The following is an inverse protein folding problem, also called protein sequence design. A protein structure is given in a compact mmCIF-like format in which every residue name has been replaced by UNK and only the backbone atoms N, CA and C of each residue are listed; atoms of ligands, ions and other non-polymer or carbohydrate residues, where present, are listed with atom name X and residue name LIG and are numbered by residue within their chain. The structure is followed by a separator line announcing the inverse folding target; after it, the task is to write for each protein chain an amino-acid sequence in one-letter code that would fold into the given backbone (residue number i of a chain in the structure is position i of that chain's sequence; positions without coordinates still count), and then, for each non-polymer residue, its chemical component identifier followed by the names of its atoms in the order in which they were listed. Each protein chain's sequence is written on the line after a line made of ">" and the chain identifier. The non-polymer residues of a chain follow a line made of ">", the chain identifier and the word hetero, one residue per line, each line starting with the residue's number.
data_IF_754016571786
#
_entry.id   IF_754016571786
#
_cell.length_a   1.000
_cell.length_b   1.000
_cell.length_c   1.000
_cell.angle_alpha   90.00
_cell.angle_beta   90.00
_cell.angle_gamma   90.00
#
_symmetry.space_group_name_H-M   'P 1'
#
loop_
_entity.id
_entity.type
_entity.pdbx_description
1 polymer ?
#
# COMPACT_ATOMS: atom_id res chain seq x y z
N UNK A 1 109.78 44.87 -15.88
CA UNK A 1 109.41 43.74 -15.15
C UNK A 1 110.29 43.15 -14.33
N UNK A 2 110.30 44.55 -13.27
CA UNK A 2 111.83 44.49 -12.24
C UNK A 2 111.19 44.76 -10.86
N UNK A 3 109.49 45.04 -10.65
CA UNK A 3 109.17 45.17 -9.04
C UNK A 3 108.33 44.50 -8.77
N UNK A 4 107.95 42.98 -9.73
CA UNK A 4 107.34 41.95 -8.73
C UNK A 4 108.02 40.96 -8.40
N UNK A 5 109.37 41.01 -8.25
CA UNK A 5 110.32 39.94 -7.99
C UNK A 5 110.20 39.92 -6.11
N UNK A 6 110.26 41.15 -5.75
CA UNK A 6 110.39 40.79 -4.02
C UNK A 6 108.82 40.45 -3.28
N UNK A 7 107.63 41.14 -4.15
CA UNK A 7 106.25 40.79 -3.97
C UNK A 7 106.12 39.19 -3.80
N UNK A 8 106.78 38.52 -4.86
CA UNK A 8 106.24 37.17 -5.52
C UNK A 8 107.08 36.33 -4.32
N UNK A 9 108.24 36.16 -3.59
CA UNK A 9 109.19 35.88 -2.74
C UNK A 9 108.09 35.91 -1.33
N UNK A 10 107.73 37.49 -1.13
CA UNK A 10 106.91 37.36 0.06
C UNK A 10 105.64 36.78 0.23
N UNK A 11 104.90 36.78 -1.07
CA UNK A 11 103.89 35.78 -1.52
C UNK A 11 104.03 34.04 -1.33
N UNK A 12 105.32 33.87 -1.58
CA UNK A 12 105.12 32.18 -1.60
C UNK A 12 105.66 32.15 -0.48
N UNK A 13 106.06 32.76 0.72
CA UNK A 13 106.56 32.29 1.65
C UNK A 13 105.17 32.74 2.74
N UNK A 14 103.76 32.97 2.12
CA UNK A 14 102.61 33.08 2.97
C UNK A 14 101.53 32.66 1.81
N UNK A 15 101.93 32.00 1.02
CA UNK A 15 101.01 31.56 -0.13
C UNK A 15 99.64 30.48 -0.04
N UNK A 16 100.30 29.64 1.66
CA UNK A 16 99.35 29.29 2.02
C UNK A 16 98.12 29.96 2.89
N UNK A 17 98.79 30.47 3.54
CA UNK A 17 97.85 31.57 4.06
C UNK A 17 97.40 32.89 3.64
N UNK A 18 97.33 32.80 2.56
CA UNK A 18 96.29 34.24 1.66
C UNK A 18 95.42 32.96 0.73
N UNK A 19 96.06 31.71 0.55
CA UNK A 19 94.65 30.74 -0.15
C UNK A 19 93.97 30.42 0.67
N UNK A 20 94.33 30.07 2.17
CA UNK A 20 93.25 29.59 3.00
C UNK A 20 92.40 30.73 3.37
N UNK A 21 92.96 31.83 3.36
CA UNK A 21 92.39 33.31 3.86
C UNK A 21 91.13 33.53 2.37
N UNK A 22 91.54 33.81 1.20
CA UNK A 22 90.94 33.61 0.48
C UNK A 22 89.50 32.56 -0.13
N UNK A 23 90.06 31.70 0.14
CA UNK A 23 89.16 30.52 0.30
C UNK A 23 88.11 30.70 1.76
N UNK A 24 88.42 30.94 2.76
CA UNK A 24 87.32 30.94 4.08
C UNK A 24 86.18 32.33 3.51
N UNK A 25 87.18 33.39 2.85
CA UNK A 25 86.22 34.56 2.15
C UNK A 25 84.70 34.19 1.10
N UNK A 26 85.66 33.02 0.30
CA UNK A 26 84.97 32.75 -0.94
C UNK A 26 84.01 31.79 -0.21
N UNK A 27 84.18 30.83 0.58
CA UNK A 27 82.82 29.88 1.52
C UNK A 27 82.07 30.84 2.39
N UNK A 28 82.67 32.27 2.89
CA UNK A 28 81.54 32.83 3.80
C UNK A 28 80.39 33.51 2.85
N UNK A 29 81.18 34.00 1.38
CA UNK A 29 80.32 34.30 0.54
C UNK A 29 79.19 33.83 0.63
N UNK A 30 79.30 32.20 -0.45
CA UNK A 30 78.67 31.19 -0.60
C UNK A 30 77.48 30.95 0.01
N UNK A 31 77.85 30.95 1.54
CA UNK A 31 76.90 30.05 2.54
C UNK A 31 76.34 31.72 2.33
N UNK A 32 76.54 33.01 2.73
CA UNK A 32 75.58 33.58 3.36
C UNK A 32 74.26 34.17 2.02
N UNK A 33 75.45 34.21 0.38
CA UNK A 33 74.00 34.14 -0.26
C UNK A 33 73.55 33.10 -0.75
N UNK A 34 73.72 31.65 -0.32
CA UNK A 34 72.80 30.91 -0.21
C UNK A 34 71.72 30.18 0.80
N UNK A 35 72.26 31.09 1.99
CA UNK A 35 71.35 30.92 3.01
C UNK A 35 70.24 32.31 2.72
N UNK A 36 70.26 33.27 2.61
CA UNK A 36 69.85 34.82 2.24
C UNK A 36 68.91 33.98 0.95
N UNK A 37 69.13 33.45 -0.15
CA UNK A 37 68.02 32.98 -0.91
C UNK A 37 67.12 31.77 -0.64
N UNK A 38 67.73 31.07 0.21
CA UNK A 38 66.94 29.91 0.83
C UNK A 38 66.22 30.30 1.37
N UNK A 39 66.15 31.41 2.43
CA UNK A 39 65.39 32.45 2.97
C UNK A 39 64.17 33.40 2.74
N UNK A 40 64.72 33.55 1.37
CA UNK A 40 63.70 34.70 0.52
C UNK A 40 62.78 33.47 0.55
N UNK A 41 62.93 32.64 -0.62
CA UNK A 41 61.90 31.58 -0.77
C UNK A 41 61.38 30.38 0.13
N UNK A 42 61.74 30.54 1.42
CA UNK A 42 61.14 30.21 2.15
C UNK A 42 60.14 31.01 2.49
N UNK A 43 60.24 32.25 2.87
CA UNK A 43 59.21 33.28 3.32
C UNK A 43 58.14 33.47 2.32
N UNK A 44 58.92 33.55 0.98
CA UNK A 44 57.26 33.75 -0.08
C UNK A 44 56.75 33.02 -0.40
N UNK A 45 56.88 31.64 0.19
CA UNK A 45 56.10 30.40 0.27
C UNK A 45 55.48 30.46 0.94
N UNK A 46 55.73 30.59 2.12
CA UNK A 46 54.71 30.94 3.38
C UNK A 46 53.54 31.96 3.25
N UNK A 47 54.50 32.61 2.74
CA UNK A 47 53.40 33.89 2.56
C UNK A 47 52.68 33.61 1.29
N UNK A 48 52.77 33.32 0.32
CA UNK A 48 51.87 32.46 -0.36
C UNK A 48 50.48 31.42 0.09
N UNK A 49 51.24 30.70 1.27
CA UNK A 49 50.13 29.40 1.58
C UNK A 49 49.42 30.16 2.65
N UNK A 50 49.83 31.28 3.66
CA UNK A 50 49.24 32.35 4.55
C UNK A 50 48.26 32.71 3.39
N UNK A 51 48.76 33.55 2.58
CA UNK A 51 47.22 33.93 1.49
C UNK A 51 46.58 33.26 1.36
N UNK A 52 46.78 31.99 0.83
CA UNK A 52 45.94 31.05 0.53
C UNK A 52 44.66 30.64 1.40
N UNK A 53 45.01 29.99 2.89
CA UNK A 53 44.68 30.34 4.14
C UNK A 53 43.59 31.00 4.48
N UNK A 54 44.20 32.59 4.06
CA UNK A 54 42.96 33.36 4.54
C UNK A 54 42.17 33.82 3.16
N UNK A 55 42.27 33.63 2.28
CA UNK A 55 41.55 33.57 1.47
C UNK A 55 40.39 32.27 1.36
N UNK A 56 40.98 31.47 2.20
CA UNK A 56 39.83 29.86 2.46
C UNK A 56 39.43 30.41 3.29
N UNK A 57 39.78 31.25 4.82
CA UNK A 57 39.23 31.46 5.79
C UNK A 57 38.03 32.43 5.54
N UNK A 58 38.07 33.92 4.46
CA UNK A 58 37.39 34.74 3.65
C UNK A 58 36.16 34.04 3.35
N UNK A 59 36.41 32.68 2.54
CA UNK A 59 35.35 32.15 2.03
C UNK A 59 34.24 31.48 2.73
N UNK A 60 35.09 30.75 4.01
CA UNK A 60 34.38 29.97 5.65
C UNK A 60 33.69 30.57 6.39
N UNK A 61 34.18 31.91 6.28
CA UNK A 61 33.69 32.57 7.02
C UNK A 61 31.87 33.58 6.95
N UNK A 62 31.69 33.16 5.56
CA UNK A 62 30.60 33.71 5.21
C UNK A 62 29.34 32.70 5.51
N UNK A 63 28.66 32.89 6.04
CA UNK A 63 27.76 32.30 7.04
C UNK A 63 26.42 31.34 6.33
N UNK A 64 26.10 32.75 5.04
CA UNK A 64 25.66 32.19 4.29
C UNK A 64 25.83 32.85 2.76
N UNK A 65 26.66 31.91 2.14
CA UNK A 65 27.22 32.58 0.73
C UNK A 65 26.27 33.06 -0.05
N UNK A 66 26.22 34.04 -0.98
CA UNK A 66 25.31 34.75 -1.60
C UNK A 66 24.52 34.20 -2.63
N UNK A 67 23.61 33.38 -2.56
CA UNK A 67 23.04 32.92 -3.18
C UNK A 67 22.11 32.98 -3.96
N UNK A 68 21.60 33.96 -3.75
CA UNK A 68 20.53 34.94 -3.86
C UNK A 68 20.47 34.23 -5.28
N UNK A 69 20.95 34.78 -6.37
CA UNK A 69 20.84 34.23 -8.16
C UNK A 69 20.04 32.51 -8.04
N UNK A 70 21.08 31.39 -7.37
CA UNK A 70 20.64 30.34 -7.23
C UNK A 70 19.45 29.80 -6.71
N UNK A 71 19.01 31.05 -5.63
CA UNK A 71 17.51 30.67 -5.10
C UNK A 71 16.58 31.14 -5.98
N UNK A 72 16.69 32.46 -6.89
CA UNK A 72 15.89 33.21 -7.35
C UNK A 72 15.87 32.06 -8.55
N UNK A 73 17.17 31.24 -9.10
CA UNK A 73 16.80 30.21 -10.64
C UNK A 73 16.02 29.24 -9.49
N UNK A 74 16.62 28.62 -8.59
CA UNK A 74 15.77 27.36 -8.18
C UNK A 74 14.00 27.32 -7.71
N UNK A 75 14.00 28.89 -7.89
CA UNK A 75 12.80 28.95 -7.45
C UNK A 75 11.95 29.01 -8.75
N UNK A 76 12.62 29.72 -9.87
CA UNK A 76 12.31 29.93 -11.13
C UNK A 76 11.81 28.48 -11.90
N UNK A 77 12.75 27.31 -11.56
CA UNK A 77 12.91 26.11 -11.56
C UNK A 77 12.28 25.04 -10.95
N UNK A 78 11.51 25.68 -9.83
CA UNK A 78 10.66 24.89 -9.37
C UNK A 78 9.17 25.06 -9.64
N UNK A 79 9.02 26.81 -9.99
CA UNK A 79 7.84 26.99 -10.78
C UNK A 79 7.60 26.56 -12.14
N UNK A 80 8.90 26.43 -12.94
CA UNK A 80 8.71 25.33 -13.73
C UNK A 80 7.92 24.32 -14.10
N UNK A 81 8.57 23.82 -12.73
CA UNK A 81 8.79 22.37 -12.37
C UNK A 81 6.79 21.82 -12.10
N UNK A 82 6.52 23.05 -11.22
CA UNK A 82 4.15 22.91 -10.45
C UNK A 82 4.40 22.74 -11.52
N UNK A 83 4.15 24.03 -12.80
CA UNK A 83 3.84 24.49 -13.54
C UNK A 83 3.43 22.98 -14.95
N UNK A 84 4.44 22.45 -15.12
CA UNK A 84 4.76 20.82 -15.89
C UNK A 84 4.12 20.10 -14.82
N UNK A 85 4.05 19.98 -13.92
CA UNK A 85 3.44 19.04 -12.94
C UNK A 85 1.67 19.10 -13.24
N UNK A 86 1.45 20.76 -13.21
CA UNK A 86 -0.28 21.15 -13.06
C UNK A 86 -0.49 20.71 -14.37
N UNK A 87 0.07 20.91 -15.45
CA UNK A 87 -0.27 20.28 -17.33
C UNK A 87 -0.40 18.83 -17.21
N UNK A 88 0.40 17.85 -16.63
CA UNK A 88 0.26 16.66 -16.64
C UNK A 88 -0.97 16.15 -15.80
N UNK A 89 -1.07 16.44 -14.57
CA UNK A 89 -2.50 16.17 -14.09
C UNK A 89 -3.75 16.61 -14.43
N UNK A 90 -3.71 18.06 -15.06
CA UNK A 90 -4.86 18.57 -16.20
C UNK A 90 -5.35 17.30 -17.43
N UNK A 91 -4.06 17.09 -17.95
CA UNK A 91 -3.69 16.34 -18.86
C UNK A 91 -4.81 15.05 -18.71
N UNK A 92 -4.47 14.38 -17.60
CA UNK A 92 -5.03 13.29 -16.75
C UNK A 92 -5.90 12.96 -16.36
N UNK A 93 -6.60 14.33 -15.61
CA UNK A 93 -7.96 14.73 -15.73
C UNK A 93 -8.53 14.89 -16.70
N UNK A 94 -8.30 15.61 -17.78
CA UNK A 94 -9.13 15.82 -19.27
C UNK A 94 -9.43 14.28 -19.55
N UNK A 95 -8.60 13.14 -19.80
CA UNK A 95 -8.02 12.31 -20.41
C UNK A 95 -9.66 11.31 -19.68
N UNK A 96 -9.28 11.10 -18.18
CA UNK A 96 -10.29 10.07 -17.10
C UNK A 96 -11.61 10.90 -17.43
N UNK A 97 -11.66 11.80 -17.46
CA UNK A 97 -13.20 12.02 -17.91
C UNK A 97 -13.73 11.72 -19.24
N UNK A 98 -12.76 11.40 -20.43
CA UNK A 98 -13.60 11.21 -21.18
C UNK A 98 -14.00 9.40 -21.28
N UNK A 99 -13.11 8.73 -20.25
CA UNK A 99 -13.66 7.32 -19.97
C UNK A 99 -14.26 7.05 -18.82
N UNK A 100 -14.56 8.13 -18.19
CA UNK A 100 -15.68 7.73 -16.63
C UNK A 100 -16.69 8.88 -17.28
N UNK A 101 -17.69 7.72 -18.30
CA UNK A 101 -19.02 8.24 -19.21
C UNK A 101 -19.92 7.13 -18.66
N UNK A 102 -21.03 8.25 -18.15
CA UNK A 102 -22.31 6.70 -17.95
C UNK A 102 -22.99 6.31 -19.51
N UNK A 103 -23.33 4.98 -19.67
CA UNK A 103 -23.37 4.28 -20.59
C UNK A 103 -24.97 5.17 -21.54
N UNK A 104 -24.52 5.34 -22.69
CA UNK A 104 -25.52 5.92 -24.05
C UNK A 104 -27.05 5.01 -23.94
N UNK A 105 -26.92 3.67 -23.67
CA UNK A 105 -27.95 2.81 -23.44
C UNK A 105 -28.74 3.22 -22.59
N UNK A 106 -27.94 4.10 -21.12
CA UNK A 106 -29.27 4.38 -20.15
C UNK A 106 -30.35 5.69 -20.81
N UNK A 107 -31.51 5.83 -19.79
CA UNK A 107 -32.68 6.51 -20.28
C UNK A 107 -32.15 7.99 -19.93
N UNK A 108 -32.12 8.91 -21.04
CA UNK A 108 -31.77 10.36 -20.95
C UNK A 108 -32.61 11.16 -19.62
N UNK A 109 -33.84 11.01 -19.20
CA UNK A 109 -33.99 10.95 -17.99
C UNK A 109 -33.38 10.49 -16.37
N UNK A 110 -32.83 9.74 -16.30
CA UNK A 110 -31.93 9.02 -15.56
C UNK A 110 -30.12 10.01 -15.77
N UNK A 111 -29.96 9.87 -16.71
CA UNK A 111 -28.27 10.76 -16.58
C UNK A 111 -28.74 11.87 -16.19
N UNK A 112 -29.68 12.90 -16.80
CA UNK A 112 -29.45 13.79 -16.58
C UNK A 112 -29.83 14.32 -14.99
N UNK A 113 -29.80 13.42 -14.05
CA UNK A 113 -29.92 13.38 -12.46
C UNK A 113 -28.63 13.21 -12.07
N UNK A 114 -27.65 11.91 -12.58
CA UNK A 114 -26.51 11.22 -12.17
C UNK A 114 -25.34 12.28 -12.70
N UNK A 115 -25.38 12.63 -14.19
CA UNK A 115 -24.18 12.89 -14.76
C UNK A 115 -23.22 14.19 -14.66
N UNK A 116 -23.72 15.20 -14.15
CA UNK A 116 -22.95 16.37 -13.51
C UNK A 116 -22.94 16.33 -11.90
N UNK A 117 -22.93 14.87 -11.13
CA UNK A 117 -22.81 14.87 -9.47
C UNK A 117 -21.77 14.11 -9.37
N UNK A 118 -20.23 14.60 -10.40
CA UNK A 118 -19.01 14.63 -9.95
C UNK A 118 -18.37 15.82 -10.08
N UNK A 119 -17.13 15.88 -8.53
CA UNK A 119 -16.65 14.90 -7.84
C UNK A 119 -18.34 14.88 -6.60
N UNK A 120 -17.93 13.05 -6.34
CA UNK A 120 -19.24 12.30 -5.76
C UNK A 120 -19.65 13.01 -4.37
N UNK A 121 -18.69 13.39 -3.70
CA UNK A 121 -17.95 13.63 -2.32
C UNK A 121 -18.63 15.20 -2.06
N UNK A 122 -18.70 15.78 -3.10
CA UNK A 122 -19.03 17.41 -2.97
C UNK A 122 -20.47 17.24 -3.49
N UNK A 123 -21.00 16.81 -3.98
CA UNK A 123 -22.58 16.71 -4.94
C UNK A 123 -23.24 16.34 -4.27
N UNK A 124 -22.92 15.50 -2.94
CA UNK A 124 -23.83 14.61 -2.40
C UNK A 124 -23.88 14.16 -1.12
N UNK A 125 -24.34 14.95 0.21
CA UNK A 125 -24.22 14.95 1.21
C UNK A 125 -24.19 13.69 2.09
N UNK A 126 -23.37 13.08 2.82
CA UNK A 126 -24.18 12.24 3.97
C UNK A 126 -24.30 12.79 4.95
N UNK A 127 -25.63 12.24 5.68
CA UNK A 127 -26.25 10.91 5.33
C UNK A 127 -27.31 11.71 4.31
N UNK A 128 -27.77 11.25 3.51
CA UNK A 128 -28.26 11.50 2.22
C UNK A 128 -29.78 12.11 2.57
N UNK A 129 -29.88 13.14 2.11
CA UNK A 129 -31.10 14.07 2.68
C UNK A 129 -32.00 13.28 1.50
N UNK A 130 -33.35 13.62 2.11
CA UNK A 130 -34.59 12.53 1.28
C UNK A 130 -34.47 13.18 -0.09
N UNK A 131 -34.66 14.88 -0.05
CA UNK A 131 -34.26 15.48 -1.46
C UNK A 131 -33.64 15.68 -2.23
N UNK A 132 -32.42 14.41 -2.12
CA UNK A 132 -31.21 14.65 -2.88
C UNK A 132 -31.54 13.27 -3.57
N UNK A 133 -32.52 12.38 -3.01
CA UNK A 133 -32.37 10.90 -3.37
C UNK A 133 -33.05 10.80 -4.49
N UNK A 134 -32.22 10.02 -5.66
CA UNK A 134 -33.28 9.56 -7.12
C UNK A 134 -34.70 9.16 -6.36
N UNK A 135 -35.78 9.45 -7.38
CA UNK A 135 -36.75 8.84 -7.52
C UNK A 135 -36.86 7.09 -7.28
N UNK A 136 -37.36 6.42 -6.87
CA UNK A 136 -37.21 5.02 -6.25
C UNK A 136 -37.38 4.09 -7.82
N UNK A 137 -38.68 4.54 -8.87
CA UNK A 137 -38.11 3.98 -10.08
C UNK A 137 -36.98 4.21 -10.56
N UNK A 138 -36.17 5.06 -10.53
CA UNK A 138 -34.42 4.93 -11.12
C UNK A 138 -33.71 4.84 -10.55
N UNK A 139 -33.66 4.45 -8.79
CA UNK A 139 -32.66 3.27 -8.10
C UNK A 139 -33.10 1.75 -8.48
N UNK A 140 -34.52 1.33 -8.86
CA UNK A 140 -34.72 0.03 -9.55
C UNK A 140 -33.98 -0.11 -10.72
N UNK A 141 -34.41 1.00 -11.84
CA UNK A 141 -34.13 0.92 -12.83
C UNK A 141 -32.20 0.77 -12.77
N UNK A 142 -31.98 1.37 -12.55
CA UNK A 142 -30.49 1.40 -12.01
C UNK A 142 -29.56 0.22 -11.67
N UNK A 143 -30.59 -0.69 -10.46
CA UNK A 143 -30.42 -1.88 -10.11
C UNK A 143 -30.44 -3.12 -11.21
N UNK A 144 -31.75 -2.73 -11.69
CA UNK A 144 -31.59 -3.81 -12.71
C UNK A 144 -30.81 -3.86 -14.02
N UNK A 145 -30.39 -2.26 -14.38
CA UNK A 145 -29.20 -2.13 -15.68
C UNK A 145 -27.71 -3.36 -15.21
N UNK A 146 -27.47 -2.68 -14.05
CA UNK A 146 -26.33 -3.62 -13.29
C UNK A 146 -26.55 -4.76 -13.31
N UNK A 147 -27.48 -5.30 -13.42
CA UNK A 147 -27.87 -6.76 -12.99
C UNK A 147 -27.39 -7.13 -14.49
N UNK A 148 -27.82 -7.05 -15.70
CA UNK A 148 -27.44 -7.14 -16.68
C UNK A 148 -26.35 -7.04 -17.25
N UNK A 149 -25.36 -5.83 -16.92
CA UNK A 149 -24.00 -5.41 -17.08
C UNK A 149 -23.02 -6.24 -16.81
N UNK A 150 -23.24 -6.84 -15.51
CA UNK A 150 -22.45 -7.44 -15.04
C UNK A 150 -21.95 -8.75 -15.99
N UNK A 151 -22.61 -9.69 -16.31
CA UNK A 151 -22.20 -10.78 -17.02
C UNK A 151 -21.69 -10.56 -18.53
N UNK A 152 -21.95 -9.20 -18.68
CA UNK A 152 -20.94 -8.61 -19.73
C UNK A 152 -19.72 -8.40 -19.69
N UNK A 153 -19.57 -7.97 -18.25
CA UNK A 153 -18.07 -7.91 -17.84
C UNK A 153 -17.36 -9.00 -17.93
N UNK A 154 -17.70 -10.60 -17.59
CA UNK A 154 -17.35 -11.67 -17.74
C UNK A 154 -17.36 -12.41 -19.42
N UNK A 155 -17.97 -11.58 -20.03
CA UNK A 155 -18.40 -12.11 -21.37
C UNK A 155 -17.07 -10.84 -21.94
N UNK A 156 -16.49 -10.20 -21.48
CA UNK A 156 -15.42 -9.97 -22.33
C UNK A 156 -14.19 -10.09 -22.12
N UNK A 157 -13.82 -11.02 -21.28
CA UNK A 157 -12.58 -12.00 -21.21
C UNK A 157 -12.64 -13.53 -21.52
N UNK A 158 -14.61 -13.51 -22.14
CA UNK A 158 -14.79 -15.00 -22.53
C UNK A 158 -14.57 -16.23 -21.33
N UNK A 159 -15.48 -15.57 -20.09
CA UNK A 159 -15.47 -16.46 -18.62
C UNK A 159 -17.21 -16.15 -18.73
N UNK A 160 -17.64 -17.64 -17.74
CA UNK A 160 -18.91 -17.71 -16.94
C UNK A 160 -18.98 -16.45 -16.06
N UNK A 161 -20.21 -15.87 -16.09
CA UNK A 161 -20.73 -15.50 -14.79
C UNK A 161 -21.95 -16.09 -14.24
N UNK A 162 -21.48 -16.65 -13.10
CA UNK A 162 -22.10 -17.72 -12.13
C UNK A 162 -23.21 -17.00 -11.32
N UNK A 163 -23.71 -15.73 -10.58
CA UNK A 163 -24.60 -15.39 -9.99
C UNK A 163 -25.31 -15.32 -10.71
N UNK A 164 -26.66 -15.71 -10.27
CA UNK A 164 -27.83 -15.71 -10.84
C UNK A 164 -28.26 -14.66 -11.54
N UNK A 165 -28.56 -14.59 -13.27
CA UNK A 165 -29.11 -13.22 -13.66
C UNK A 165 -30.44 -14.13 -13.96
N UNK A 166 -31.22 -13.29 -14.36
CA UNK A 166 -33.14 -13.70 -14.49
C UNK A 166 -32.41 -13.64 -16.03
N UNK A 167 -33.43 -15.00 -16.77
CA UNK A 167 -33.14 -15.15 -17.83
C UNK A 167 -31.91 -15.54 -18.62
N UNK A 168 -30.68 -16.04 -18.08
CA UNK A 168 -29.58 -16.48 -18.46
C UNK A 168 -29.46 -17.95 -18.04
N UNK A 169 -29.65 -19.40 -19.26
CA UNK A 169 -29.34 -20.50 -18.83
C UNK A 169 -28.07 -20.50 -18.41
N UNK A 170 -28.10 -21.54 -17.61
CA UNK A 170 -26.60 -22.32 -17.29
C UNK A 170 -26.10 -23.21 -18.15
N UNK A 171 -24.46 -22.64 -18.33
CA UNK A 171 -24.13 -23.38 -19.30
C UNK A 171 -23.85 -24.64 -19.66
N UNK A 172 -23.81 -25.43 -21.14
CA UNK A 172 -23.58 -26.37 -21.00
C UNK A 172 -22.18 -27.27 -20.63
N UNK A 173 -22.39 -28.40 -20.04
CA UNK A 173 -21.08 -28.92 -19.41
C UNK A 173 -19.89 -28.62 -20.64
N UNK A 174 -20.24 -28.48 -21.90
CA UNK A 174 -19.10 -28.93 -23.20
C UNK A 174 -18.59 -27.69 -23.41
N UNK A 175 -19.21 -26.67 -22.58
CA UNK A 175 -18.96 -24.95 -22.66
C UNK A 175 -17.36 -24.86 -21.87
N UNK A 176 -16.55 -24.13 -22.98
CA UNK A 176 -14.86 -24.07 -22.74
C UNK A 176 -15.13 -22.88 -22.40
N UNK A 177 -14.62 -21.92 -21.29
CA UNK A 177 -14.67 -20.65 -21.49
C UNK A 177 -12.53 -20.24 -21.22
N UNK A 178 -12.40 -19.19 -22.33
CA UNK A 178 -10.73 -19.28 -22.21
C UNK A 178 -10.27 -18.39 -21.00
N UNK A 179 -11.37 -17.60 -20.12
CA UNK A 179 -11.11 -17.45 -18.64
C UNK A 179 -11.78 -17.91 -17.89
N UNK A 180 -11.54 -18.79 -16.72
CA UNK A 180 -11.99 -19.21 -15.59
C UNK A 180 -11.99 -18.50 -14.19
N UNK A 181 -13.36 -17.57 -14.15
CA UNK A 181 -13.63 -16.64 -12.89
C UNK A 181 -14.21 -17.39 -11.89
N UNK A 182 -13.48 -17.16 -10.77
CA UNK A 182 -14.06 -17.94 -9.53
C UNK A 182 -15.64 -17.53 -9.26
N UNK A 183 -16.64 -18.51 -9.16
CA UNK A 183 -17.59 -17.95 -8.82
C UNK A 183 -18.13 -17.23 -7.54
N UNK A 184 -17.17 -18.05 -6.47
CA UNK A 184 -17.35 -17.27 -5.04
C UNK A 184 -16.56 -15.88 -5.02
N UNK A 185 -15.78 -15.63 -5.76
CA UNK A 185 -15.35 -14.03 -5.86
C UNK A 185 -16.50 -13.31 -6.84
N UNK A 186 -16.87 -14.03 -7.82
CA UNK A 186 -18.25 -13.31 -8.22
C UNK A 186 -19.36 -13.00 -7.93
N UNK A 187 -19.81 -14.05 -6.91
CA UNK A 187 -20.96 -13.72 -5.57
C UNK A 187 -20.34 -12.89 -4.66
N UNK A 188 -19.14 -12.78 -4.27
CA UNK A 188 -18.42 -11.84 -3.33
C UNK A 188 -18.90 -10.16 -3.51
N UNK A 189 -18.02 -9.69 -5.24
CA UNK A 189 -17.91 -8.62 -5.37
C UNK A 189 -19.48 -8.67 -5.95
N UNK A 190 -20.58 -9.37 -6.41
CA UNK A 190 -21.89 -8.80 -6.84
C UNK A 190 -22.58 -8.14 -5.46
N UNK A 191 -22.33 -9.04 -4.25
CA UNK A 191 -22.74 -9.08 -2.71
C UNK A 191 -22.95 -7.63 -2.23
N UNK A 192 -21.15 -7.88 -2.02
CA UNK A 192 -20.72 -6.21 -1.51
C UNK A 192 -20.82 -5.01 -2.19
N UNK A 193 -20.73 -5.28 -3.71
CA UNK A 193 -20.94 -3.72 -4.48
C UNK A 193 -21.77 -3.48 -5.42
N UNK A 194 -22.55 -4.32 -6.11
CA UNK A 194 -23.21 -4.32 -6.76
C UNK A 194 -25.33 -4.96 -6.12
N UNK A 195 -24.94 -5.01 -5.04
CA UNK A 195 -26.64 -6.03 -4.72
C UNK A 195 -26.88 -4.93 -3.37
N UNK A 196 -28.09 -5.47 -2.47
CA UNK A 196 -29.01 -4.88 -1.32
C UNK A 196 -27.64 -5.16 -0.03
N UNK A 197 -27.09 -5.86 -0.24
CA UNK A 197 -26.51 -6.80 0.82
C UNK A 197 -24.85 -5.46 1.10
N UNK A 198 -24.60 -5.43 -0.15
CA UNK A 198 -23.52 -3.93 -0.08
C UNK A 198 -23.85 -2.61 -0.09
N UNK A 199 -24.93 -2.50 -0.24
CA UNK A 199 -25.76 -1.38 -0.36
C UNK A 199 -26.47 -0.87 1.42
N UNK A 200 -26.78 -1.95 2.55
CA UNK A 200 -27.18 -2.18 3.40
C UNK A 200 -28.86 -1.89 2.89
N UNK A 201 -29.68 -1.76 1.81
CA UNK A 201 -30.88 -1.43 1.35
C UNK A 201 -31.29 -2.28 0.33
N UNK A 202 -32.61 -2.91 -0.21
CA UNK A 202 -33.05 -3.52 -1.02
C UNK A 202 -32.88 -2.39 -2.41
N UNK A 203 -33.33 -1.14 -2.16
CA UNK A 203 -33.37 0.57 -2.90
C UNK A 203 -32.21 1.39 -2.60
N UNK A 204 -31.16 1.02 -3.38
CA UNK A 204 -30.07 1.78 -3.39
C UNK A 204 -29.81 3.11 -3.48
N UNK A 205 -29.20 3.84 -1.97
CA UNK A 205 -29.20 5.52 -2.41
C UNK A 205 -29.01 5.90 -3.60
N UNK A 206 -28.68 7.00 -3.93
CA UNK A 206 -27.82 8.42 -4.93
C UNK A 206 -26.35 7.46 -4.66
N UNK A 207 -26.14 8.02 -3.41
CA UNK A 207 -24.83 7.51 -3.33
C UNK A 207 -24.37 5.95 -3.46
N UNK A 208 -24.79 4.97 -3.35
CA UNK A 208 -24.33 3.77 -3.07
C UNK A 208 -24.60 3.43 -5.03
N UNK A 209 -25.59 4.47 -5.67
CA UNK A 209 -25.66 4.55 -7.18
C UNK A 209 -24.22 4.81 -7.78
N UNK A 210 -23.62 6.19 -7.16
CA UNK A 210 -22.57 6.94 -8.05
C UNK A 210 -21.36 5.77 -7.49
N UNK A 211 -21.36 5.33 -6.64
CA UNK A 211 -20.25 4.78 -6.21
C UNK A 211 -19.97 3.17 -7.00
N UNK A 212 -21.01 2.63 -7.09
CA UNK A 212 -21.25 1.53 -8.05
C UNK A 212 -20.83 1.34 -8.98
N UNK A 213 -21.32 2.66 -9.95
CA UNK A 213 -21.24 2.90 -11.02
C UNK A 213 -19.49 3.01 -10.98
N UNK A 214 -18.90 4.07 -10.53
CA UNK A 214 -17.40 3.72 -9.98
C UNK A 214 -16.70 2.71 -10.02
N UNK A 215 -17.44 1.64 -8.73
CA UNK A 215 -16.86 0.58 -9.10
C UNK A 215 -16.77 -0.30 -10.62
N UNK A 216 -18.11 0.18 -11.10
CA UNK A 216 -18.02 -0.43 -12.99
C UNK A 216 -17.17 -0.05 -13.70
N UNK A 217 -16.77 0.78 -13.97
CA UNK A 217 -16.09 1.05 -14.70
C UNK A 217 -14.28 1.01 -14.63
N UNK A 218 -14.41 0.58 -13.16
CA UNK A 218 -12.91 0.05 -12.79
C UNK A 218 -12.99 -1.51 -13.11
N UNK A 219 -14.08 -2.26 -12.64
CA UNK A 219 -14.43 -3.28 -13.08
C UNK A 219 -14.15 -3.47 -14.44
N UNK A 220 -14.83 -2.96 -15.61
CA UNK A 220 -14.40 -3.03 -16.85
C UNK A 220 -13.28 -3.01 -17.55
N UNK A 221 -12.48 -2.04 -16.88
CA UNK A 221 -10.68 -1.65 -17.54
C UNK A 221 -9.99 -2.65 -16.70
N UNK A 222 -10.74 -3.52 -16.02
CA UNK A 222 -9.75 -4.94 -15.87
C UNK A 222 -9.97 -5.59 -16.29
N UNK A 223 -11.18 -6.11 -17.00
CA UNK A 223 -11.62 -6.88 -17.57
C UNK A 223 -11.08 -6.54 -19.44
N UNK A 224 -11.09 -5.46 -19.39
CA UNK A 224 -10.09 -5.11 -20.28
C UNK A 224 -9.00 -4.65 -20.90
N UNK A 225 -7.94 -4.90 -19.62
CA UNK A 225 -6.34 -4.97 -19.60
C UNK A 225 -6.59 -6.83 -19.27
N UNK A 226 -7.21 -7.61 -18.96
CA UNK A 226 -7.14 -9.28 -19.14
C UNK A 226 -7.21 -9.42 -20.34
N UNK A 227 -8.22 -8.68 -21.41
CA UNK A 227 -8.63 -9.24 -22.63
C UNK A 227 -7.44 -9.07 -23.18
N UNK A 228 -6.61 -7.71 -23.42
CA UNK A 228 -5.95 -6.98 -24.15
C UNK A 228 -4.47 -7.48 -24.10
N UNK A 229 -4.41 -8.31 -22.87
CA UNK A 229 -3.14 -9.45 -22.31
C UNK A 229 -3.31 -10.34 -22.51
N UNK A 230 -4.91 -11.44 -23.02
CA UNK A 230 -5.00 -12.67 -23.30
C UNK A 230 -4.52 -12.75 -25.27
N UNK A 231 -5.25 -11.65 -25.93
CA UNK A 231 -4.99 -11.18 -27.42
C UNK A 231 -6.62 -11.62 -27.72
N UNK A 232 -5.98 -12.32 -28.92
CA UNK A 232 -7.31 -13.29 -29.67
C UNK A 232 -6.57 -14.95 -29.37
N UNK A 233 -7.32 -15.38 -28.31
CA UNK A 233 -7.32 -16.86 -28.28
C UNK A 233 -7.86 -17.60 -28.55
N UNK A 234 -8.23 -19.33 -28.87
CA UNK A 234 -9.47 -19.86 -29.43
C UNK A 234 -9.16 -20.96 -28.03
N UNK A 235 -8.39 -20.91 -27.03
CA UNK A 235 -8.34 -22.07 -26.00
C UNK A 235 -7.53 -21.87 -25.04
N UNK A 236 -8.33 -21.61 -23.86
CA UNK A 236 -7.60 -21.47 -22.31
C UNK A 236 -6.68 -21.70 -22.49
N UNK A 237 -5.40 -23.20 -23.09
CA UNK A 237 -4.56 -23.02 -22.85
C UNK A 237 -3.63 -22.53 -23.62
N UNK A 238 -3.80 -21.57 -24.45
CA UNK A 238 -2.89 -20.52 -24.82
C UNK A 238 -3.10 -19.48 -24.58
N UNK A 239 -4.20 -18.99 -23.48
CA UNK A 239 -4.52 -17.81 -23.12
C UNK A 239 -3.18 -17.51 -21.81
N UNK A 240 -2.76 -16.14 -22.02
CA UNK A 240 -1.96 -16.04 -20.60
C UNK A 240 -2.34 -15.75 -19.98
N UNK A 241 -3.39 -15.16 -19.15
CA UNK A 241 -4.18 -15.03 -18.40
C UNK A 241 -5.25 -16.10 -18.14
N UNK A 242 -5.00 -17.16 -17.16
CA UNK A 242 -6.23 -18.76 -17.43
C UNK A 242 -7.26 -18.84 -16.41
N UNK A 243 -7.13 -17.89 -15.27
CA UNK A 243 -7.94 -17.69 -14.35
C UNK A 243 -7.89 -16.76 -13.43
N UNK A 244 -9.18 -15.94 -13.12
CA UNK A 244 -9.39 -15.21 -12.17
C UNK A 244 -9.15 -15.75 -10.50
N UNK A 245 -8.59 -16.13 -9.57
CA UNK A 245 -9.10 -16.26 -8.20
C UNK A 245 -9.59 -15.16 -7.49
N UNK A 246 -9.38 -14.08 -7.16
CA UNK A 246 -10.17 -13.00 -6.46
C UNK A 246 -9.64 -11.91 -7.01
N UNK A 247 -10.66 -10.71 -7.36
CA UNK A 247 -10.38 -9.10 -7.76
C UNK A 247 -11.54 -8.76 -6.47
N UNK A 248 -10.70 -7.76 -6.01
CA UNK A 248 -11.12 -6.65 -5.02
C UNK A 248 -10.57 -5.06 -4.46
N UNK A 249 -11.89 -4.63 -4.41
CA UNK A 249 -11.90 -3.15 -4.92
C UNK A 249 -12.32 -2.51 -3.60
N UNK A 250 -11.30 -1.04 -3.42
CA UNK A 250 -11.69 -0.32 -2.49
C UNK A 250 -11.47 -1.04 -0.78
N UNK A 251 -12.18 0.08 0.04
CA UNK A 251 -12.14 -0.80 1.14
C UNK A 251 -11.93 -2.50 1.51
N UNK A 252 -11.79 -3.28 0.50
CA UNK A 252 -12.52 -4.90 0.51
C UNK A 252 -10.90 -4.99 0.76
N UNK A 253 -10.06 -4.60 -0.41
CA UNK A 253 -8.33 -4.57 -0.26
C UNK A 253 -7.88 -4.50 1.28
N UNK A 254 -7.88 -5.56 1.67
CA UNK A 254 -7.47 -5.72 2.85
C UNK A 254 -5.82 -5.68 3.05
N UNK A 255 -5.50 -5.81 2.67
CA UNK A 255 -3.72 -5.52 2.12
C UNK A 255 -3.50 -4.09 2.04
N UNK A 256 -3.87 -3.00 1.79
CA UNK A 256 -3.44 -2.00 1.21
C UNK A 256 -2.36 -1.82 2.24
N UNK A 257 -2.86 -1.64 3.82
CA UNK A 257 -2.00 -0.82 4.43
C UNK A 257 -1.26 -1.45 5.51
N UNK A 258 -1.11 -3.25 5.45
CA UNK A 258 -0.37 -4.13 5.97
C UNK A 258 0.49 -4.29 5.35
N UNK A 259 0.93 -4.51 4.13
CA UNK A 259 1.92 -4.52 3.46
C UNK A 259 3.06 -3.61 3.95
N UNK A 260 3.27 -2.76 4.33
CA UNK A 260 4.32 -1.87 5.04
C UNK A 260 4.73 -2.57 6.62
N UNK A 261 4.24 -2.85 7.22
CA UNK A 261 4.24 -3.48 8.21
C UNK A 261 5.46 -4.72 8.42
N UNK A 262 6.46 -4.71 8.67
CA UNK A 262 7.21 -6.38 9.12
C UNK A 262 6.67 -6.73 10.33
N UNK A 263 6.21 -7.57 10.28
CA UNK A 263 5.40 -8.17 10.74
C UNK A 263 6.85 -8.48 11.65
N UNK A 264 7.42 -8.22 13.44
CA UNK A 264 8.36 -9.09 13.59
C UNK A 264 7.82 -9.84 14.26
N UNK A 265 8.62 -11.03 13.95
CA UNK A 265 8.04 -11.97 14.15
C UNK A 265 8.21 -11.99 15.79
N UNK A 266 7.62 -11.68 16.57
CA UNK A 266 7.39 -11.93 18.37
C UNK A 266 7.18 -13.52 18.00
N UNK A 267 8.17 -14.25 17.80
CA UNK A 267 8.48 -15.50 18.24
C UNK A 267 8.06 -15.27 19.66
N UNK A 268 6.81 -16.27 19.75
CA UNK A 268 6.75 -16.63 21.53
C UNK A 268 7.91 -17.28 21.49
N UNK A 269 8.88 -17.06 22.78
CA UNK A 269 9.54 -17.40 23.31
C UNK A 269 9.48 -17.09 24.47
N UNK A 270 9.68 -17.97 25.70
CA UNK A 270 9.48 -17.94 26.99
C UNK A 270 10.19 -17.06 27.87
N UNK A 271 9.69 -16.25 28.85
CA UNK A 271 10.44 -15.96 29.89
C UNK A 271 11.34 -14.48 30.29
N UNK A 272 11.39 -13.93 31.22
CA UNK A 272 11.64 -12.75 32.39
C UNK A 272 10.82 -11.50 31.78
N UNK A 273 9.98 -10.77 32.65
CA UNK A 273 9.78 -11.03 34.08
C UNK A 273 10.49 -9.49 35.06
N UNK A 274 10.16 -8.63 35.43
CA UNK A 274 10.68 -7.47 35.86
C UNK A 274 9.58 -6.47 35.95
N UNK A 275 9.17 -6.41 37.26
CA UNK A 275 8.49 -5.07 37.37
C UNK A 275 7.54 -5.54 38.72
N UNK A 276 8.37 -5.79 40.02
CA UNK A 276 7.60 -6.61 41.55
C UNK A 276 6.59 -5.66 41.98
N UNK A 277 5.88 -6.45 42.80
CA UNK A 277 5.07 -5.06 43.95
C UNK A 277 4.17 -6.85 44.54
N UNK A 278 4.75 -6.94 45.82
CA UNK A 278 4.57 -7.74 46.51
C UNK A 278 2.91 -7.82 47.06
N UNK A 279 2.43 -8.63 47.58
CA UNK A 279 2.14 -9.70 48.71
C UNK A 279 1.10 -8.96 50.01
N UNK A 280 0.27 -10.56 49.98
CA UNK A 280 -0.88 -10.26 50.53
C UNK A 280 -1.39 -11.71 50.60
N UNK A 281 -1.22 -12.71 51.80
CA UNK A 281 -1.65 -13.73 52.05
C UNK A 281 -3.18 -13.37 53.22
N UNK A 282 -4.21 -14.24 53.03
CA UNK A 282 -5.19 -15.27 54.38
C UNK A 282 -6.60 -13.93 53.73
N UNK A 283 -7.60 -14.40 53.68
CA UNK A 283 -7.93 -16.09 54.41
C UNK A 283 -9.69 -15.69 54.58
N UNK A 284 -10.43 -17.04 54.80
CA UNK A 284 -11.65 -17.20 55.26
C UNK A 284 -12.83 -16.76 55.09
N UNK A 285 -13.96 -17.44 54.94
CA UNK A 285 -15.65 -17.11 55.23
C UNK A 285 -16.18 -15.81 55.01
N UNK A 286 -17.03 -16.42 54.37
CA UNK A 286 -18.97 -15.74 55.42
C UNK A 286 -20.24 -15.95 53.71
N UNK A 287 -20.70 -17.17 53.42
CA UNK A 287 -21.96 -17.72 54.80
C UNK A 287 -22.54 -16.62 55.49
N UNK A 288 -24.10 -16.45 54.25
CA UNK A 288 -24.97 -16.23 54.92
C UNK A 288 -25.40 -16.18 53.39
N UNK A 289 -26.89 -17.37 53.34
CA UNK A 289 -28.47 -17.14 53.54
C UNK A 289 -29.33 -16.91 52.71
N UNK A 290 -29.79 -18.13 52.36
CA UNK A 290 -31.15 -18.22 53.43
C UNK A 290 -32.48 -18.37 52.32
N UNK A 291 -33.48 -18.67 51.80
CA UNK A 291 -34.24 -18.27 51.29
C UNK A 291 -35.38 -19.15 50.52
N UNK A 292 -35.85 -20.11 51.28
CA UNK A 292 -37.05 -21.03 50.84
C UNK A 292 -37.99 -20.08 50.07
N UNK A 293 -38.97 -21.01 49.13
CA UNK A 293 -40.08 -21.17 49.11
C UNK A 293 -40.76 -21.94 47.57
N UNK A 294 -41.24 -23.35 48.07
CA UNK A 294 -41.18 -24.19 46.96
C UNK A 294 -43.21 -23.60 46.29
N UNK A 295 -43.49 -24.29 45.49
CA UNK A 295 -44.60 -25.18 44.35
C UNK A 295 -44.82 -25.24 43.45
N UNK A 296 -44.74 -26.48 42.80
CA UNK A 296 -45.97 -27.66 43.10
C UNK A 296 -46.60 -27.67 41.85
N UNK A 297 -46.28 -29.28 41.51
CA UNK A 297 -47.46 -29.70 40.25
C UNK A 297 -47.36 -29.74 38.73
N UNK A 298 -47.49 -30.38 37.77
CA UNK A 298 -47.94 -31.64 38.04
C UNK A 298 -48.57 -32.00 36.71
N UNK A 299 -47.80 -33.55 35.75
CA UNK A 299 -48.30 -34.04 34.60
C UNK A 299 -49.00 -33.03 33.48
N UNK A 300 -48.61 -34.06 32.25
CA UNK A 300 -48.85 -35.66 32.03
C UNK A 300 -48.68 -35.24 30.63
N UNK A 301 -48.02 -36.17 29.90
CA UNK A 301 -48.21 -36.71 28.52
C UNK A 301 -47.91 -36.44 27.13
N UNK A 302 -47.38 -36.87 26.40
CA UNK A 302 -47.71 -36.86 24.95
C UNK A 302 -46.70 -36.79 23.65
N UNK A 303 -46.48 -38.35 23.42
CA UNK A 303 -45.65 -38.73 22.85
C UNK A 303 -45.97 -38.53 21.08
N UNK A 304 -45.15 -38.41 20.62
CA UNK A 304 -44.92 -38.77 19.38
C UNK A 304 -43.81 -38.28 18.46
N UNK A 305 -42.25 -37.72 18.55
CA UNK A 305 -41.88 -39.19 17.47
C UNK A 305 -42.11 -39.03 16.06
N UNK A 306 -41.07 -38.11 15.45
CA UNK A 306 -40.22 -38.57 13.81
C UNK A 306 -39.68 -37.05 13.31
N UNK A 307 -38.79 -36.82 13.90
CA UNK A 307 -37.27 -37.09 12.84
C UNK A 307 -37.82 -36.90 11.11
N UNK A 308 -37.21 -36.09 10.92
CA UNK A 308 -35.82 -35.38 10.46
C UNK A 308 -35.29 -34.66 9.57
N UNK A 309 -34.47 -33.58 10.12
CA UNK A 309 -33.51 -32.85 9.48
C UNK A 309 -34.13 -31.91 8.10
N UNK A 310 -34.01 -30.34 8.29
CA UNK A 310 -32.86 -29.93 9.66
C UNK A 310 -31.85 -28.96 8.37
N UNK A 311 -31.42 -27.63 8.00
CA UNK A 311 -31.48 -26.58 8.88
C UNK A 311 -31.66 -25.52 8.51
N UNK A 312 -32.66 -24.68 9.30
CA UNK A 312 -32.74 -23.09 8.89
C UNK A 312 -33.32 -22.72 10.37
N UNK A 313 -32.44 -21.69 10.85
CA UNK A 313 -32.73 -20.75 12.02
C UNK A 313 -32.59 -20.96 13.45
N UNK A 314 -31.73 -20.89 14.20
CA UNK A 314 -31.70 -20.12 15.67
C UNK A 314 -30.80 -18.46 15.56
N UNK A 315 -31.58 -17.56 16.50
CA UNK A 315 -32.50 -17.90 17.95
C UNK A 315 -31.51 -17.28 18.63
N UNK A 316 -31.77 -16.02 19.32
CA UNK A 316 -30.69 -15.01 20.56
C UNK A 316 -31.17 -15.96 21.32
N UNK A 317 -30.40 -15.42 22.57
CA UNK A 317 -30.77 -15.38 23.89
C UNK A 317 -30.08 -15.61 25.34
N UNK A 318 -29.13 -15.19 25.49
CA UNK A 318 -28.78 -15.08 27.44
C UNK A 318 -26.91 -15.85 27.57
N UNK A 319 -26.28 -14.14 28.38
CA UNK A 319 -25.54 -14.54 29.57
C UNK A 319 -23.99 -15.01 29.16
N UNK A 320 -23.31 -13.72 29.43
CA UNK A 320 -22.51 -12.63 30.99
C UNK A 320 -21.92 -11.78 30.57
N UNK A 321 -22.02 -11.07 31.05
CA UNK A 321 -21.00 -9.92 30.80
C UNK A 321 -19.42 -10.24 31.11
N UNK A 322 -18.54 -9.51 30.25
CA UNK A 322 -17.37 -8.55 30.05
C UNK A 322 -18.01 -7.45 29.89
N UNK A 323 -16.80 -6.59 30.28
CA UNK A 323 -16.60 -4.87 30.23
C UNK A 323 -16.41 -4.43 29.32
N UNK A 324 -17.10 -3.56 28.45
CA UNK A 324 -17.65 -2.80 27.05
C UNK A 324 -16.03 -2.14 27.24
N UNK A 325 -15.76 -3.12 25.71
CA UNK A 325 -14.64 -2.29 24.67
C UNK A 325 -15.64 -1.63 23.99
N UNK A 326 -15.95 -0.68 23.66
CA UNK A 326 -16.55 0.19 22.33
C UNK A 326 -16.36 -0.38 21.48
N UNK A 327 -17.16 -1.37 20.80
CA UNK A 327 -16.53 -1.69 19.29
C UNK A 327 -17.73 -0.61 18.83
N UNK A 328 -16.19 -0.09 17.89
CA UNK A 328 -16.26 1.16 16.71
C UNK A 328 -17.61 0.81 16.10
N UNK A 329 -18.34 1.62 16.36
CA UNK A 329 -19.85 1.97 15.49
C UNK A 329 -19.11 1.61 13.47
N UNK A 330 -18.98 1.08 12.92
CA UNK A 330 -18.60 0.93 11.33
C UNK A 330 -19.41 2.27 10.93
N UNK A 331 -18.74 2.97 10.46
CA UNK A 331 -19.00 4.23 9.62
C UNK A 331 -20.48 3.74 8.44
N UNK A 332 -21.52 4.19 8.72
CA UNK A 332 -22.51 4.27 7.51
C UNK A 332 -22.47 4.60 5.90
N UNK A 333 -21.00 5.37 6.00
CA UNK A 333 -20.93 6.36 4.61
C UNK A 333 -20.35 5.39 3.80
N UNK A 334 -21.00 5.35 2.76
CA UNK A 334 -20.15 4.33 1.69
C UNK A 334 -18.82 4.56 1.11
N UNK A 335 -18.34 5.81 1.50
CA UNK A 335 -16.86 6.49 1.16
C UNK A 335 -15.91 5.77 2.28
N UNK A 336 -16.80 5.13 3.22
CA UNK A 336 -15.76 4.64 4.31
C UNK A 336 -14.45 3.99 3.70
N UNK A 337 -13.20 4.17 3.96
CA UNK A 337 -12.15 3.97 3.82
C UNK A 337 -12.08 3.30 2.10
N UNK A 338 -12.75 3.89 1.41
CA UNK A 338 -12.77 3.40 -0.31
C UNK A 338 -11.67 3.78 -0.55
N UNK A 339 -10.97 4.95 -0.36
CA UNK A 339 -9.77 5.05 -1.45
C UNK A 339 -8.43 5.59 -0.37
N UNK A 340 -7.34 5.53 -0.70
CA UNK A 340 -6.16 5.67 0.14
C UNK A 340 -5.59 6.92 -0.21
N UNK A 341 -4.81 7.49 0.68
CA UNK A 341 -3.98 8.47 0.50
C UNK A 341 -2.37 8.03 0.14
N UNK A 342 -1.26 8.97 -0.39
CA UNK A 342 -0.53 8.46 -0.40
C UNK A 342 0.50 7.63 -0.12
N UNK A 343 0.71 7.26 1.19
CA UNK A 343 0.93 6.00 2.46
C UNK A 343 0.07 4.47 1.79
N UNK A 344 -0.82 4.81 0.71
CA UNK A 344 -1.51 3.53 0.98
C UNK A 344 -2.46 3.56 2.10
N UNK A 345 -2.87 4.51 3.07
CA UNK A 345 -3.94 4.07 4.12
C UNK A 345 -5.15 4.20 3.52
N UNK A 346 -6.23 3.91 4.03
CA UNK A 346 -7.64 4.44 4.04
C UNK A 346 -7.82 5.29 4.51
N UNK A 347 -8.74 6.36 3.65
CA UNK A 347 -9.02 7.30 3.74
C UNK A 347 -9.98 7.79 4.56
N UNK A 348 -10.76 8.08 5.77
CA UNK A 348 -11.88 7.72 6.16
C UNK A 348 -13.03 9.00 5.56
N UNK A 349 -14.18 8.40 5.38
CA UNK A 349 -14.96 9.30 4.90
C UNK A 349 -14.99 11.01 5.34
N UNK A 350 -15.18 10.77 6.39
CA UNK A 350 -15.15 12.48 7.26
C UNK A 350 -14.25 13.11 6.51
N UNK A 351 -12.64 12.62 6.63
CA UNK A 351 -11.78 13.15 5.85
C UNK A 351 -11.80 13.73 4.13
N UNK A 352 -12.70 12.25 3.56
CA UNK A 352 -12.80 12.63 2.07
C UNK A 352 -13.95 13.72 2.02
N UNK A 353 -14.84 13.88 2.59
CA UNK A 353 -16.34 14.66 2.70
C UNK A 353 -15.81 16.48 2.89
N UNK A 354 -15.05 16.79 4.22
CA UNK A 354 -14.41 17.77 4.47
C UNK A 354 -13.34 18.38 3.17
N UNK A 355 -12.48 17.49 2.64
CA UNK A 355 -12.03 17.81 1.71
C UNK A 355 -10.49 18.86 1.93
N UNK A 356 -10.18 18.24 3.23
CA UNK A 356 -8.95 19.48 4.23
C UNK A 356 -7.44 18.91 3.31
N UNK A 357 -7.31 18.05 2.73
CA UNK A 357 -5.95 17.39 2.66
C UNK A 357 -5.85 17.61 0.63
N UNK A 358 -5.03 18.25 0.40
CA UNK A 358 -4.51 19.00 -0.86
C UNK A 358 -5.02 17.74 -2.00
N UNK A 359 -3.81 16.59 -1.23
CA UNK A 359 -3.74 15.69 -2.18
C UNK A 359 -4.84 14.43 -2.73
N UNK A 360 -6.02 14.54 -2.04
CA UNK A 360 -7.03 14.29 -2.04
C UNK A 360 -8.10 15.21 -3.03
N UNK A 361 -7.95 16.18 -2.97
CA UNK A 361 -8.48 17.30 -3.82
C UNK A 361 -8.27 17.38 -5.27
N UNK A 362 -6.91 17.07 -5.53
CA UNK A 362 -5.84 16.57 -6.51
C UNK A 362 -6.47 15.17 -7.29
N UNK A 363 -6.15 14.14 -7.07
CA UNK A 363 -6.37 12.71 -7.10
C UNK A 363 -7.04 11.72 -6.29
N UNK A 364 -8.19 11.01 -6.32
CA UNK A 364 -8.41 9.68 -5.65
C UNK A 364 -7.81 8.57 -6.15
N UNK A 365 -7.62 7.75 -5.20
CA UNK A 365 -6.53 6.62 -5.46
C UNK A 365 -7.22 5.31 -4.95
N UNK A 366 -7.99 4.68 -6.05
CA UNK A 366 -8.97 3.74 -5.57
C UNK A 366 -7.93 2.21 -5.81
N UNK A 367 -7.83 1.39 -4.13
CA UNK A 367 -6.72 0.43 -4.35
C UNK A 367 -7.48 -0.54 -4.93
N UNK A 368 -7.04 -1.71 -6.18
CA UNK A 368 -7.29 -2.62 -6.58
C UNK A 368 -6.31 -3.62 -6.40
N UNK A 369 -6.84 -5.03 -5.81
CA UNK A 369 -5.90 -6.09 -5.88
C UNK A 369 -6.39 -7.18 -6.42
N UNK A 370 -6.07 -7.83 -7.43
CA UNK A 370 -5.60 -8.93 -8.36
C UNK A 370 -5.43 -10.18 -8.14
N UNK A 371 -5.82 -11.53 -7.82
CA UNK A 371 -5.06 -12.89 -8.19
C UNK A 371 -5.34 -13.23 -9.35
N UNK A 372 -4.63 -13.90 -9.52
CA UNK A 372 -4.93 -14.63 -11.40
C UNK A 372 -3.55 -15.92 -11.01
N UNK A 373 -3.98 -16.76 -12.22
CA UNK A 373 -3.54 -17.51 -12.73
C UNK A 373 -2.79 -17.05 -14.08
N UNK A 374 -1.82 -17.20 -14.26
CA UNK A 374 -0.69 -16.92 -15.50
C UNK A 374 0.36 -17.52 -16.10
N UNK A 375 0.61 -17.46 -17.24
CA UNK A 375 1.58 -17.72 -17.51
C UNK A 375 2.92 -16.74 -17.20
N UNK A 376 3.36 -17.04 -16.37
CA UNK A 376 4.79 -16.28 -15.67
C UNK A 376 5.28 -15.80 -16.99
N UNK A 377 6.23 -15.98 -18.00
CA UNK A 377 6.39 -15.88 -18.65
C UNK A 377 6.11 -14.31 -19.45
N UNK A 378 4.64 -13.96 -19.26
CA UNK A 378 4.13 -12.70 -19.69
C UNK A 378 4.03 -11.93 -18.78
N UNK A 379 4.08 -11.93 -17.18
CA UNK A 379 3.96 -11.00 -16.52
C UNK A 379 4.32 -9.74 -16.95
N UNK A 380 5.52 -9.39 -17.65
CA UNK A 380 5.98 -7.86 -18.09
C UNK A 380 5.40 -7.52 -19.10
N UNK A 381 4.36 -8.46 -19.87
CA UNK A 381 3.45 -7.88 -20.82
C UNK A 381 1.85 -7.45 -19.90
N UNK A 382 1.70 -8.20 -19.38
CA UNK A 382 0.40 -8.27 -18.07
C UNK A 382 1.04 -6.28 -17.46
N UNK A 383 2.14 -6.35 -17.10
CA UNK A 383 2.35 -4.99 -16.27
C UNK A 383 2.74 -3.75 -16.83
N UNK A 384 2.56 -4.22 -18.39
CA UNK A 384 2.68 -2.86 -19.45
C UNK A 384 1.04 -2.66 -19.98
N UNK A 385 0.45 -3.85 -19.73
CA UNK A 385 -1.21 -3.38 -20.50
C UNK A 385 -1.63 -2.79 -19.40
N UNK A 386 -1.75 -3.20 -18.11
CA UNK A 386 -2.08 -2.37 -16.76
C UNK A 386 -1.49 -0.49 -16.76
N UNK A 387 -0.56 -0.45 -17.25
CA UNK A 387 0.33 0.82 -17.06
C UNK A 387 -0.45 1.63 -18.04
N UNK A 388 -0.53 1.03 -19.46
CA UNK A 388 -1.23 1.48 -20.66
C UNK A 388 -2.56 1.71 -21.03
N UNK A 389 -3.58 1.02 -20.21
CA UNK A 389 -4.81 1.32 -20.17
C UNK A 389 -5.54 2.43 -20.03
N UNK A 390 -6.60 2.68 -20.52
CA UNK A 390 -7.25 3.95 -20.26
C UNK A 390 -8.37 4.27 -19.27
N UNK A 391 -7.71 3.44 -18.21
CA UNK A 391 -7.72 3.94 -17.14
C UNK A 391 -6.35 3.04 -15.96
N UNK A 392 -5.26 3.75 -16.20
CA UNK A 392 -4.01 3.29 -15.72
C UNK A 392 -3.77 2.80 -14.17
N UNK A 393 -3.41 1.62 -13.96
CA UNK A 393 -3.48 0.71 -12.81
C UNK A 393 -1.80 0.81 -12.11
N UNK A 394 -1.26 1.64 -11.53
CA UNK A 394 -0.25 1.44 -10.62
C UNK A 394 0.44 0.61 -10.15
N UNK A 395 1.35 -0.13 -10.19
CA UNK A 395 1.46 -1.34 -9.83
C UNK A 395 2.40 -1.07 -8.58
N UNK A 396 1.36 -1.17 -7.62
CA UNK A 396 2.72 -0.77 -6.16
C UNK A 396 3.06 -2.46 -5.68
N UNK A 397 2.91 -3.85 -5.57
CA UNK A 397 3.38 -4.92 -5.31
C UNK A 397 3.14 -5.80 -6.45
N UNK A 398 3.64 -6.75 -7.06
CA UNK A 398 3.82 -8.08 -7.70
C UNK A 398 4.11 -9.12 -6.42
N UNK A 399 3.40 -10.19 -6.21
CA UNK A 399 3.72 -11.19 -5.43
C UNK A 399 3.54 -12.52 -6.62
N UNK A 400 4.61 -13.27 -6.34
CA UNK A 400 4.83 -14.89 -6.99
C UNK A 400 5.16 -15.97 -5.96
N UNK A 401 3.98 -16.85 -6.47
CA UNK A 401 4.07 -18.15 -5.81
C UNK A 401 5.92 -18.25 -5.15
N UNK A 402 6.11 -18.75 -4.70
CA UNK A 402 7.72 -19.20 -4.35
C UNK A 402 7.62 -20.80 -5.13
N UNK A 403 8.47 -20.52 -6.04
CA UNK A 403 8.53 -22.15 -6.74
C UNK A 403 9.43 -23.01 -6.00
N UNK A 404 9.13 -23.81 -5.32
CA UNK A 404 9.95 -24.91 -4.30
C UNK A 404 10.03 -25.06 -2.88
N UNK A 405 8.32 -25.18 -2.26
CA UNK A 405 8.06 -24.79 -0.87
C UNK A 405 6.83 -25.79 -1.02
N UNK A 406 7.55 -27.26 -1.09
CA UNK A 406 6.89 -28.33 -0.71
C UNK A 406 6.24 -28.44 0.45
N UNK A 407 5.84 -27.58 1.51
CA UNK A 407 5.62 -27.71 2.91
C UNK A 407 3.98 -28.48 3.08
N UNK A 408 4.05 -29.36 2.54
CA UNK A 408 3.08 -30.36 3.14
C UNK A 408 2.13 -30.08 4.50
N UNK A 409 1.00 -29.46 4.09
CA UNK A 409 -0.11 -29.09 5.38
C UNK A 409 -0.92 -30.63 5.06
N UNK A 410 -0.50 -31.97 5.68
CA UNK A 410 -0.72 -33.09 5.90
C UNK A 410 0.07 -33.29 6.95
N UNK A 411 -0.62 -32.85 8.21
CA UNK A 411 0.51 -33.39 9.46
C UNK A 411 -0.66 -33.83 10.54
N UNK A 412 -1.64 -35.20 10.55
CA UNK A 412 -2.31 -35.49 11.05
C UNK A 412 -1.73 -35.46 12.55
N UNK A 413 -2.58 -35.11 13.51
CA UNK A 413 -2.08 -35.09 14.57
C UNK A 413 -2.98 -36.28 15.33
N UNK A 414 -2.39 -37.43 14.86
CA UNK A 414 -3.14 -38.24 15.64
C UNK A 414 -1.59 -38.68 16.33
N UNK A 415 -2.53 -38.15 17.70
CA UNK A 415 -1.99 -38.31 19.39
C UNK A 415 -1.92 -38.91 19.80
N UNK A 416 -0.97 -40.00 19.56
CA UNK A 416 -0.68 -41.31 20.57
C UNK A 416 -1.23 -41.22 21.65
N UNK A 417 -2.33 -41.63 22.62
CA UNK A 417 -2.32 -42.22 23.86
C UNK A 417 -1.49 -43.35 24.05
N UNK A 418 -0.60 -43.09 24.31
CA UNK A 418 0.53 -44.82 24.98
C UNK A 418 1.48 -44.08 25.77
N UNK A 419 0.54 -44.25 27.49
CA UNK A 419 0.30 -44.16 28.45
C UNK A 419 0.23 -45.67 29.16
N UNK A 420 0.82 -46.32 29.63
CA UNK A 420 0.86 -47.31 30.72
C UNK A 420 0.79 -47.62 31.97
N UNK A 421 -0.30 -47.93 32.45
CA UNK A 421 -0.35 -48.19 33.97
C UNK A 421 -1.28 -49.44 34.02
N UNK A 422 -0.91 -50.72 34.95
CA UNK A 422 -1.88 -51.37 35.94
C UNK A 422 -1.78 -52.76 34.95
N UNK A 423 -1.19 -53.34 35.63
CA UNK A 423 -1.71 -55.12 36.03
C UNK A 423 -2.17 -55.07 36.61
N UNK A 424 -3.41 -55.92 37.01
CA UNK A 424 -4.09 -56.60 37.90
C UNK A 424 -4.93 -57.44 37.20
N UNK A 425 -5.55 -58.90 37.09
CA UNK A 425 -5.37 -59.39 37.73
C UNK A 425 -6.18 -60.21 38.45
N UNK A 426 -6.94 -61.34 38.00
CA UNK A 426 -7.55 -62.29 38.60
C UNK A 426 -9.02 -62.28 38.55
N UNK A 427 -9.46 -63.08 37.79
CA UNK A 427 -10.59 -63.92 38.54
C UNK A 427 -12.13 -63.92 37.74
N UNK A 428 -12.55 -65.22 37.32
CA UNK A 428 -14.10 -65.66 38.00
C UNK A 428 -15.15 -64.78 37.25
N UNK A 429 -15.79 -66.17 36.51
CA UNK A 429 -17.60 -65.71 36.03
C UNK A 429 -17.88 -66.47 34.76
#
# INVERSE_FOLDING_TARGET
>A
METLQPFLLGVKKHYFWIVCGLMTVLFLTAWFFSTGSLELDANNRRQKIESSFQNNKSIRDIENHPNEKSNDKMDEEIEAKIAEVEQAWQYQYEYQKGVLVWPQSMENEFLSQVQNMTPIEKSVEFPVKEEQELDARWRDYYRLYIGRELPKMADLVDAYWAPQVLGREEPDEEQTYTVDWNSGNQQMLQSQRFSSAGWGSANPSILNILYAQEDLWVLRQIMEIIKDTNGTVDARYKARIKRIDSLTLGKDVTRVGLSGFVKKLTLAGPEAGEGGGMGGMGGMMNEMGGGDSGRGGGGAMGKMAAQNSGFGGAGGGGGRGGAGGSAKKESLDPAENRYVDEKLAGVPARKLRALDDADLIVAKRLPVRLVVLMDQRQINRFIADCGNAKLPLEIRQVRLPQAGGGGGGMGGGMGGMGGGMGGMGGGMG
#
